data_IF_636444134222
#
_entry.id   IF_636444134222
#
_cell.length_a   1.000
_cell.length_b   1.000
_cell.length_c   1.000
_cell.angle_alpha   90.00
_cell.angle_beta   90.00
_cell.angle_gamma   90.00
#
_symmetry.space_group_name_H-M   'P 1'
#
loop_
_entity.id
_entity.type
_entity.pdbx_description
1 polymer ?
#
# COMPACT_ATOMS: atom_id res chain seq x y z
N UNK A 1 -1.75 -12.16 18.83
CA UNK A 1 -3.05 -12.13 18.67
C UNK A 1 -3.13 -12.07 16.83
N UNK A 2 -4.22 -12.93 16.67
CA UNK A 2 -4.26 -13.28 15.36
C UNK A 2 -4.91 -12.16 14.55
N UNK A 3 -4.01 -11.85 13.06
CA UNK A 3 -5.10 -10.19 12.85
C UNK A 3 -5.65 -10.93 11.87
N UNK A 4 -7.36 -10.54 11.69
CA UNK A 4 -7.79 -11.47 11.11
C UNK A 4 -8.10 -10.55 9.65
N UNK A 5 -8.02 -10.48 8.79
CA UNK A 5 -7.61 -10.00 7.58
C UNK A 5 -9.72 -9.58 6.59
N UNK A 6 -9.85 -8.37 6.64
CA UNK A 6 -11.35 -8.46 5.72
C UNK A 6 -10.39 -8.47 4.16
N UNK A 7 -11.62 -9.44 3.65
CA UNK A 7 -10.68 -9.78 2.40
C UNK A 7 -11.74 -9.54 0.82
N UNK A 8 -12.88 -8.70 1.69
CA UNK A 8 -13.63 -8.28 0.50
C UNK A 8 -13.57 -6.87 -0.12
N UNK A 9 -13.05 -6.61 -1.23
CA UNK A 9 -12.95 -5.53 -1.77
C UNK A 9 -13.90 -4.27 -1.84
N UNK A 10 -14.87 -5.25 -2.27
CA UNK A 10 -16.47 -3.92 -2.39
C UNK A 10 -16.40 -3.36 -1.37
N UNK A 11 -15.72 -3.27 0.24
CA UNK A 11 -15.84 -2.51 1.07
C UNK A 11 -15.03 -1.20 1.01
N UNK A 12 -14.19 -1.38 -0.25
CA UNK A 12 -13.06 -0.28 -0.55
C UNK A 12 -13.82 0.34 -1.90
N UNK A 13 -14.59 0.14 -2.21
CA UNK A 13 -15.42 0.33 -3.37
C UNK A 13 -16.08 1.99 -3.58
N UNK A 14 -16.05 3.07 -4.29
CA UNK A 14 -16.35 4.33 -4.45
C UNK A 14 -17.77 4.08 -4.90
N UNK A 15 -19.06 5.16 -4.64
CA UNK A 15 -20.00 5.32 -5.30
C UNK A 15 -20.05 5.40 -7.01
N UNK A 16 -18.79 6.11 -7.66
CA UNK A 16 -17.87 6.21 -8.68
C UNK A 16 -17.31 5.02 -9.45
N UNK A 17 -17.90 3.81 -8.56
CA UNK A 17 -17.21 2.59 -9.21
C UNK A 17 -15.46 2.59 -9.30
N UNK A 18 -14.92 3.22 -8.42
CA UNK A 18 -13.48 3.45 -8.10
C UNK A 18 -13.21 2.67 -7.02
N UNK A 19 -12.10 2.17 -6.64
CA UNK A 19 -11.87 1.40 -5.34
C UNK A 19 -10.38 2.32 -4.81
N UNK A 20 -10.84 3.00 -3.10
CA UNK A 20 -9.65 3.50 -2.55
C UNK A 20 -8.14 2.49 -2.50
N UNK A 21 -7.06 3.18 -2.54
CA UNK A 21 -5.99 1.95 -2.57
C UNK A 21 -4.94 3.06 -1.90
N UNK A 22 -4.48 2.41 -0.81
CA UNK A 22 -2.99 2.90 -0.18
C UNK A 22 -2.21 2.46 0.13
N UNK A 23 -1.12 3.48 -0.72
CA UNK A 23 0.28 3.09 -0.87
C UNK A 23 1.21 3.39 0.34
N UNK A 24 1.97 2.38 0.57
CA UNK A 24 3.25 2.89 2.13
C UNK A 24 4.47 2.55 1.43
N UNK A 25 4.56 2.28 0.20
CA UNK A 25 5.92 2.21 -0.35
C UNK A 25 6.18 2.45 -2.22
N UNK A 26 6.88 1.74 -3.16
CA UNK A 26 6.86 2.42 -4.16
C UNK A 26 5.62 3.38 -5.15
N UNK A 27 4.38 3.00 -4.86
CA UNK A 27 3.31 3.00 -5.64
C UNK A 27 3.38 4.51 -4.88
N UNK A 28 3.67 5.37 -3.86
CA UNK A 28 3.75 6.89 -3.49
C UNK A 28 4.39 7.53 -4.50
N UNK A 29 5.08 7.01 -5.22
CA UNK A 29 5.83 7.65 -6.69
C UNK A 29 5.05 8.01 -7.44
N UNK A 30 4.51 9.50 -8.21
CA UNK A 30 3.39 9.77 -8.84
C UNK A 30 3.87 8.93 -10.20
N UNK A 31 5.03 9.17 -11.00
CA UNK A 31 5.49 8.84 -12.48
C UNK A 31 5.08 7.08 -12.27
N UNK A 32 5.87 6.21 -11.21
CA UNK A 32 5.27 5.22 -11.08
C UNK A 32 3.95 4.62 -11.43
N UNK A 33 3.31 5.37 -10.51
CA UNK A 33 1.78 5.51 -10.48
C UNK A 33 1.36 5.46 -11.55
N UNK A 34 1.42 6.62 -12.24
CA UNK A 34 1.02 7.04 -13.66
C UNK A 34 1.17 5.96 -14.95
N UNK A 35 2.48 5.58 -14.80
CA UNK A 35 3.10 4.53 -15.27
C UNK A 35 1.87 2.84 -15.56
N UNK A 36 1.40 2.48 -13.40
CA UNK A 36 0.91 1.28 -13.63
C UNK A 36 -0.65 1.66 -13.67
N UNK A 37 -0.96 2.29 -13.26
CA UNK A 37 -2.79 3.07 -13.27
C UNK A 37 -2.68 4.27 -13.59
N UNK A 38 -3.05 4.52 -14.96
CA UNK A 38 -2.81 5.66 -15.78
C UNK A 38 -4.47 6.47 -15.35
N UNK A 39 -5.15 5.41 -15.30
CA UNK A 39 -6.14 6.44 -14.33
C UNK A 39 -7.09 6.58 -12.67
N UNK A 40 -5.45 6.12 -12.00
CA UNK A 40 -5.61 6.92 -10.67
C UNK A 40 -5.42 8.04 -10.08
N UNK A 41 -6.49 8.32 -9.20
CA UNK A 41 -6.74 9.80 -8.52
C UNK A 41 -5.89 10.15 -7.28
N UNK A 42 -5.03 11.02 -7.17
CA UNK A 42 -4.49 11.15 -5.65
C UNK A 42 -5.81 11.62 -5.37
N UNK A 43 -6.07 10.72 -3.67
CA UNK A 43 -6.67 11.49 -3.13
C UNK A 43 -6.23 12.45 -1.46
N UNK A 44 -4.94 11.89 -1.19
CA UNK A 44 -4.10 12.52 -0.03
C UNK A 44 -3.28 11.96 0.74
N UNK A 45 -2.76 12.29 1.57
CA UNK A 45 -1.87 11.23 3.02
C UNK A 45 -3.03 10.55 3.57
N UNK A 46 -2.50 9.65 3.86
CA UNK A 46 -3.65 8.28 4.72
C UNK A 46 -2.49 7.88 5.87
N UNK A 47 -3.20 7.59 7.30
CA UNK A 47 -2.78 7.22 8.19
C UNK A 47 -3.58 5.61 8.79
N UNK A 48 -2.11 5.05 8.60
CA UNK A 48 -2.74 3.23 9.27
C UNK A 48 -2.44 3.34 10.42
N UNK A 49 -3.09 2.92 11.62
CA UNK A 49 -3.04 2.64 12.93
C UNK A 49 -2.44 0.74 12.90
N UNK A 50 -1.72 0.54 13.61
CA UNK A 50 -1.49 -0.48 14.40
C UNK A 50 -0.60 -1.27 13.32
N UNK A 51 0.15 -0.70 12.49
CA UNK A 51 1.21 -1.23 12.06
C UNK A 51 2.42 -0.60 11.60
N UNK A 52 2.90 -1.29 11.38
CA UNK A 52 4.94 -0.51 10.73
C UNK A 52 5.65 -1.15 9.51
N UNK A 53 5.88 -0.09 8.92
CA UNK A 53 6.74 -0.51 7.55
C UNK A 53 7.85 -1.32 7.74
N UNK A 54 8.25 -2.05 7.21
CA UNK A 54 8.99 -3.45 7.26
C UNK A 54 9.84 -3.45 5.56
N UNK A 55 11.34 -4.04 5.59
CA UNK A 55 12.28 -3.72 4.43
C UNK A 55 12.39 -5.34 4.37
N UNK A 56 11.93 -5.88 3.25
CA UNK A 56 11.94 -6.87 3.17
C UNK A 56 11.92 -7.58 1.31
N UNK A 57 13.35 -7.16 0.77
CA UNK A 57 13.34 -6.60 -0.34
C UNK A 57 12.92 -5.42 -1.00
N UNK A 58 11.54 -5.74 -0.86
CA UNK A 58 10.79 -4.71 -1.64
C UNK A 58 9.99 -4.05 0.08
N UNK A 59 8.84 -2.93 0.36
CA UNK A 59 7.85 -2.24 1.26
C UNK A 59 7.41 -3.45 1.52
N UNK A 60 7.13 -3.77 2.85
CA UNK A 60 5.78 -4.67 3.50
C UNK A 60 5.35 -3.78 4.49
N UNK A 61 4.69 -4.79 5.06
CA UNK A 61 3.83 -3.84 6.93
C UNK A 61 3.87 -5.16 7.32
N UNK A 62 3.95 -4.91 8.96
CA UNK A 62 3.62 -5.53 10.13
C UNK A 62 3.00 -5.60 10.65
N UNK A 63 2.24 -6.02 11.48
CA UNK A 63 0.96 -5.37 12.93
C UNK A 63 1.86 -4.69 13.99
N UNK A 64 1.58 -3.69 14.48
CA UNK A 64 2.29 -3.29 15.53
C UNK A 64 1.73 -2.48 16.27
N UNK A 65 1.30 -3.08 17.79
CA UNK A 65 -0.01 -2.06 18.32
C UNK A 65 0.74 -0.97 18.68
N UNK A 66 -0.02 0.66 18.44
CA UNK A 66 0.20 1.94 18.96
C UNK A 66 1.21 2.71 17.85
N UNK A 67 1.83 1.99 16.85
CA UNK A 67 2.23 2.43 15.38
C UNK A 67 1.45 2.58 14.19
N UNK A 68 1.90 3.97 13.62
CA UNK A 68 1.50 3.78 12.26
C UNK A 68 2.22 4.11 10.74
N UNK A 69 1.32 3.50 9.59
CA UNK A 69 2.02 3.77 8.45
C UNK A 69 1.41 4.77 8.01
N UNK A 70 2.30 6.39 7.45
CA UNK A 70 2.40 6.80 6.75
C UNK A 70 1.58 6.79 5.05
N UNK A 71 1.05 7.07 4.31
CA UNK A 71 0.91 6.97 2.76
C UNK A 71 0.49 7.78 2.59
N UNK A 72 0.14 6.82 1.31
CA UNK A 72 -0.58 7.59 -0.10
C UNK A 72 -2.02 6.95 -0.60
N UNK A 73 -3.35 7.62 -0.75
CA UNK A 73 -4.05 7.01 -0.60
C UNK A 73 -4.60 7.77 -2.42
N UNK A 74 -5.05 6.66 -2.99
CA UNK A 74 -5.15 6.70 -4.55
C UNK A 74 -7.05 6.27 -4.43
N UNK A 75 -7.72 6.93 -5.94
CA UNK A 75 -8.37 6.40 -6.04
C UNK A 75 -8.37 5.35 -7.50
N UNK A 76 -8.35 4.03 -7.67
CA UNK A 76 -8.26 3.14 -8.75
C UNK A 76 -9.44 2.70 -9.26
N UNK A 77 -9.41 2.41 -10.77
CA UNK A 77 -10.96 2.06 -11.26
C UNK A 77 -10.33 0.33 -11.61
N UNK A 78 -11.34 -0.69 -11.86
CA UNK A 78 -11.21 -1.89 -11.74
C UNK A 78 -10.10 -2.46 -12.59
N UNK A 79 -9.91 -1.48 -13.90
CA UNK A 79 -8.38 -2.10 -14.57
C UNK A 79 -7.03 -1.53 -13.98
N UNK A 80 -7.11 -0.37 -13.42
CA UNK A 80 -6.07 -0.45 -12.24
C UNK A 80 -5.55 -1.53 -11.35
N UNK A 81 -6.92 -1.62 -10.82
CA UNK A 81 -6.64 -2.25 -9.42
C UNK A 81 -5.83 -3.83 -9.94
N UNK A 82 -6.54 -3.95 -11.77
CA UNK A 82 -6.30 -5.55 -11.57
C UNK A 82 -4.63 -5.33 -12.25
N UNK A 83 -4.22 -4.43 -12.48
CA UNK A 83 -3.08 -3.59 -12.96
C UNK A 83 -1.57 -3.74 -11.61
N UNK A 84 -2.68 -3.27 -10.41
CA UNK A 84 -1.69 -3.08 -9.53
C UNK A 84 -1.59 -5.19 -9.01
N UNK A 85 -2.66 -5.61 -8.68
CA UNK A 85 -2.71 -7.00 -8.64
C UNK A 85 -1.89 -7.84 -9.36
N UNK A 86 -1.19 -7.71 -10.89
CA UNK A 86 -0.28 -8.18 -11.65
C UNK A 86 1.14 -7.55 -11.41
N UNK A 87 1.09 -6.24 -10.61
CA UNK A 87 2.51 -5.67 -10.28
C UNK A 87 2.87 -6.04 -8.77
N UNK A 88 2.38 -6.26 -7.96
CA UNK A 88 2.17 -6.90 -6.63
C UNK A 88 2.44 -8.55 -6.81
N UNK A 89 1.73 -8.87 -7.59
CA UNK A 89 2.05 -10.60 -7.91
C UNK A 89 0.94 -11.19 -6.77
N UNK A 90 0.26 -10.46 -7.08
CA UNK A 90 -1.33 -11.25 -6.28
C UNK A 90 -1.88 -12.37 -6.54
N UNK A 91 -2.49 -13.59 -6.63
CA UNK A 91 -1.95 -13.32 -4.26
C UNK A 91 -1.16 -14.00 -4.21
N UNK A 92 0.16 -14.90 -5.13
CA UNK A 92 1.21 -15.41 -4.46
C UNK A 92 1.94 -14.75 -3.77
N UNK A 93 2.93 -13.50 -4.46
CA UNK A 93 3.80 -12.55 -3.49
C UNK A 93 3.00 -11.56 -2.65
N UNK A 94 1.82 -10.62 -2.45
CA UNK A 94 1.09 -9.92 -1.82
C UNK A 94 -0.21 -10.80 -2.01
N UNK A 95 -0.81 -10.45 -0.87
CA UNK A 95 -2.22 -10.98 -0.60
C UNK A 95 -2.87 -9.61 -0.61
N UNK A 96 -3.91 -9.17 -0.96
CA UNK A 96 -5.12 -7.52 -0.34
C UNK A 96 -5.89 -7.96 0.72
N UNK A 97 -6.05 -6.89 1.49
CA UNK A 97 -6.99 -6.73 2.75
C UNK A 97 -7.49 -5.19 2.53
N UNK A 98 -8.75 -5.65 3.52
CA UNK A 98 -9.26 -4.08 3.67
C UNK A 98 -9.16 -3.36 4.87
N UNK A 99 -8.83 -2.41 5.05
CA UNK A 99 -8.47 -2.26 6.26
C UNK A 99 -8.84 0.13 6.48
N UNK A 100 -9.98 0.27 7.31
CA UNK A 100 -9.76 2.04 7.54
C UNK A 100 -8.37 2.26 7.32
N UNK A 101 -8.20 3.37 7.10
CA UNK A 101 -7.21 4.43 6.78
C UNK A 101 -7.89 5.99 7.31
N UNK A 102 -7.21 6.99 8.08
CA UNK A 102 -7.63 8.01 8.27
C UNK A 102 -6.81 8.78 7.34
N UNK A 103 -7.87 9.28 6.35
CA UNK A 103 -7.50 10.75 5.18
C UNK A 103 -8.28 11.88 5.90
N UNK A 104 -7.78 12.90 5.87
CA UNK A 104 -8.16 14.33 6.40
C UNK A 104 -9.38 13.95 7.81
N UNK A 105 -9.00 13.18 8.94
CA UNK A 105 -9.88 12.95 9.63
C UNK A 105 -10.82 12.30 9.75
N UNK A 106 -11.19 11.75 8.23
CA UNK A 106 -12.38 10.91 8.25
C UNK A 106 -11.66 9.13 7.71
N UNK A 107 -12.39 8.39 8.41
CA UNK A 107 -12.20 6.94 8.04
C UNK A 107 -12.33 6.35 6.99
N UNK A 108 -11.97 5.89 5.36
CA UNK A 108 -12.56 5.36 4.53
C UNK A 108 -11.79 4.13 4.26
N UNK A 109 -12.04 3.08 4.23
CA UNK A 109 -11.74 1.45 3.88
C UNK A 109 -10.76 1.64 2.44
N UNK A 110 -9.53 1.13 2.51
CA UNK A 110 -9.02 1.00 1.45
C UNK A 110 -8.43 -0.05 0.89
N UNK A 111 -8.04 -0.66 -0.24
CA UNK A 111 -7.22 -1.87 -0.57
C UNK A 111 -5.89 -1.60 -0.07
N UNK A 112 -5.01 -2.40 0.76
CA UNK A 112 -3.70 -2.69 0.59
C UNK A 112 -3.00 -4.29 0.54
N UNK A 113 -2.19 -3.88 0.38
CA UNK A 113 -1.26 -5.21 -0.07
C UNK A 113 -0.44 -5.47 1.57
N UNK A 114 -0.16 -6.94 1.37
CA UNK A 114 1.02 -7.57 2.54
C UNK A 114 1.59 -8.50 1.85
N UNK A 115 2.72 -8.78 2.37
CA UNK A 115 3.40 -9.86 1.71
C UNK A 115 2.82 -11.05 2.16
N UNK A 116 2.79 -12.03 1.31
CA UNK A 116 2.48 -13.25 1.81
C UNK A 116 3.96 -13.94 2.60
N UNK A 117 3.14 -14.82 3.58
CA UNK A 117 4.72 -15.74 4.49
C UNK A 117 5.41 -16.22 3.43
N UNK A 118 4.98 -16.96 2.30
CA UNK A 118 6.07 -17.95 1.48
C UNK A 118 6.79 -16.34 0.81
N UNK A 119 6.20 -15.58 0.44
CA UNK A 119 7.24 -14.77 -0.21
C UNK A 119 8.25 -14.05 0.59
N UNK A 120 7.92 -13.77 1.98
CA UNK A 120 8.44 -13.44 3.38
C UNK A 120 9.92 -14.16 3.75
N UNK A 121 9.09 -15.61 3.76
CA UNK A 121 10.25 -16.53 4.10
C UNK A 121 11.27 -16.91 2.77
N UNK A 122 10.69 -16.35 1.22
CA UNK A 122 11.85 -16.86 0.21
C UNK A 122 12.81 -15.32 -0.09
N UNK A 123 12.51 -14.37 0.60
CA UNK A 123 13.43 -13.24 0.57
C UNK A 123 14.40 -12.31 1.67
N UNK A 124 13.65 -13.57 3.05
CA UNK A 124 14.56 -13.59 4.16
C UNK A 124 15.97 -13.38 4.15
N UNK A 125 16.72 -12.67 4.73
CA UNK A 125 18.05 -12.27 4.60
C UNK A 125 18.98 -11.50 3.63
N UNK A 126 17.92 -11.29 2.35
CA UNK A 126 18.09 -10.35 1.47
C UNK A 126 18.50 -8.74 1.71
N UNK A 127 19.15 -8.41 1.01
CA UNK A 127 19.58 -7.00 1.41
C UNK A 127 18.14 -6.00 0.72
N UNK A 128 17.69 -4.88 1.68
CA UNK A 128 16.82 -3.96 0.61
C UNK A 128 17.60 -3.17 -0.11
N UNK A 129 17.56 -3.14 -1.47
CA UNK A 129 17.86 -2.34 -2.37
C UNK A 129 17.82 -0.58 -2.36
N UNK A 130 18.82 -0.32 -1.86
CA UNK A 130 19.18 1.15 -1.72
C UNK A 130 18.23 2.07 -2.63
N UNK A 131 18.56 1.83 -4.09
CA UNK A 131 17.42 2.02 -5.35
C UNK A 131 16.09 1.95 -5.15
N UNK A 132 15.97 1.11 -4.46
CA UNK A 132 13.85 1.23 -4.01
C UNK A 132 13.49 1.82 -2.78
N UNK A 133 14.55 1.88 -1.77
CA UNK A 133 14.80 2.79 -0.62
C UNK A 133 14.26 4.37 -0.95
N UNK A 134 15.28 4.40 -1.96
CA UNK A 134 15.16 6.04 -2.69
C UNK A 134 14.21 6.57 -3.50
N UNK A 135 13.45 5.61 -4.00
CA UNK A 135 12.18 5.72 -4.85
C UNK A 135 10.83 5.88 -3.74
N UNK A 136 10.90 4.79 -2.72
CA UNK A 136 9.92 5.09 -1.73
C UNK A 136 10.03 5.96 -1.26
N UNK A 137 11.07 6.33 -0.57
CA UNK A 137 11.51 8.03 0.47
C UNK A 137 10.82 9.13 -0.52
N UNK A 138 11.55 9.33 -2.06
CA UNK A 138 11.69 10.18 -2.99
C UNK A 138 9.22 10.05 -3.06
N UNK A 139 9.14 9.39 -3.53
CA UNK A 139 7.30 9.53 -3.53
C UNK A 139 6.70 10.09 -1.72
N UNK A 140 7.58 9.71 -0.53
CA UNK A 140 6.64 10.28 0.02
C UNK A 140 6.74 11.29 0.36
N UNK A 141 8.51 12.19 0.14
CA UNK A 141 8.78 13.39 0.09
C UNK A 141 8.06 14.06 -0.63
N UNK A 142 7.66 13.96 -1.92
CA UNK A 142 7.43 14.76 -3.06
C UNK A 142 5.75 14.77 -3.09
N UNK A 143 5.21 14.21 -1.56
CA UNK A 143 3.97 13.85 -1.45
C UNK A 143 3.57 14.59 0.20
N UNK A 144 4.89 14.90 0.30
CA UNK A 144 4.40 15.91 2.03
C UNK A 144 4.37 15.03 3.18
N UNK A 145 4.84 13.32 3.21
CA UNK A 145 4.32 12.63 3.30
C UNK A 145 5.29 11.84 4.25
N UNK A 146 5.53 12.13 5.85
CA UNK A 146 6.79 11.15 6.71
C UNK A 146 7.00 10.09 5.86
N UNK A 147 8.68 10.02 5.95
CA UNK A 147 8.80 8.82 5.36
C UNK A 147 9.11 7.47 6.47
N UNK A 148 9.19 6.70 6.08
CA UNK A 148 9.71 5.51 6.69
C UNK A 148 10.58 4.70 6.24
N UNK A 149 11.04 5.59 4.85
CA UNK A 149 12.36 5.15 4.17
C UNK A 149 13.59 5.91 4.03
#
# INVERSE_FOLDING_TARGET
MEVQYELDVEKAKTEDEFYYYFAYGSNMNLEQMAFRCPQSIKVGHGVMKDYHVVEALYADIDASEGNIVNGLVWKVNSNDLASLDKYEGFPKRYFRFITPITVSDKEIHCVVYKMTDECRKERSGKEYPEAYRLRCRKGAEDNSIPSAF
#
